data_IF_290337073439
#
_entry.id   IF_290337073439
#
_cell.length_a   1.000
_cell.length_b   1.000
_cell.length_c   1.000
_cell.angle_alpha   90.00
_cell.angle_beta   90.00
_cell.angle_gamma   90.00
#
_symmetry.space_group_name_H-M   'P 1'
#
loop_
_entity.id
_entity.type
_entity.pdbx_description
1 polymer ?
#
# COMPACT_ATOMS: atom_id res chain seq x y z
N UNK A 1 -8.41 12.10 -13.14
CA UNK A 1 -7.18 11.93 -12.19
C UNK A 1 -8.18 11.60 -10.46
N UNK A 2 -7.86 10.95 -9.93
CA UNK A 2 -8.29 11.03 -8.49
C UNK A 2 -7.43 10.09 -7.13
N UNK A 3 -7.70 10.57 -6.57
CA UNK A 3 -7.78 9.79 -4.65
C UNK A 3 -8.37 9.72 -4.11
N UNK A 4 -8.90 8.37 -3.93
CA UNK A 4 -10.23 8.21 -2.66
C UNK A 4 -9.33 7.15 -1.51
N UNK A 5 -9.83 8.21 -0.50
CA UNK A 5 -9.84 7.32 0.81
C UNK A 5 -11.10 6.56 1.15
N UNK A 6 -10.59 5.03 1.64
CA UNK A 6 -11.26 4.10 1.74
C UNK A 6 -11.05 3.42 2.90
N UNK A 7 -11.79 2.64 3.36
CA UNK A 7 -11.23 1.21 4.54
C UNK A 7 -11.10 0.53 3.79
N UNK A 8 -10.16 -0.76 3.87
CA UNK A 8 -9.88 -2.12 3.16
C UNK A 8 -10.25 -2.35 4.15
N UNK A 9 -11.13 -3.76 4.10
CA UNK A 9 -11.50 -4.62 4.38
C UNK A 9 -12.09 -4.44 6.33
N UNK A 10 -11.06 -5.02 7.38
CA UNK A 10 -11.50 -4.30 8.80
C UNK A 10 -11.17 -3.50 9.64
N UNK A 11 -11.39 -2.35 8.61
CA UNK A 11 -11.41 -0.73 8.38
C UNK A 11 -9.95 -0.45 8.47
N UNK A 12 -8.86 -0.52 7.46
CA UNK A 12 -7.42 -0.46 7.41
C UNK A 12 -7.80 1.04 6.46
N UNK A 13 -7.05 2.08 7.25
CA UNK A 13 -7.46 2.75 6.05
C UNK A 13 -6.69 2.97 4.78
N UNK A 14 -6.98 3.30 3.92
CA UNK A 14 -6.31 2.94 2.38
C UNK A 14 -6.55 4.02 1.52
N UNK A 15 -5.95 3.92 0.27
CA UNK A 15 -6.06 5.22 -1.35
C UNK A 15 -6.80 4.62 -2.08
N UNK A 16 -7.14 5.15 -2.86
CA UNK A 16 -7.05 4.32 -4.70
C UNK A 16 -6.96 5.46 -5.15
N UNK A 17 -5.69 5.50 -5.93
CA UNK A 17 -5.01 6.39 -7.09
C UNK A 17 -5.49 5.43 -8.27
N UNK A 18 -6.06 6.75 -9.28
CA UNK A 18 -6.99 6.05 -10.64
C UNK A 18 -6.49 7.54 -11.63
N UNK A 19 -6.22 6.75 -12.66
CA UNK A 19 -5.39 7.44 -13.82
C UNK A 19 -6.89 8.51 -14.47
N UNK A 20 -6.45 9.20 -15.31
CA UNK A 20 -7.43 10.14 -15.96
C UNK A 20 -8.34 9.69 -16.50
N UNK A 21 -7.85 8.32 -17.33
CA UNK A 21 -9.46 7.88 -18.17
C UNK A 21 -9.87 5.99 -17.29
N UNK A 22 -9.22 5.85 -16.26
CA UNK A 22 -9.95 4.90 -15.46
C UNK A 22 -9.46 3.79 -15.84
N UNK A 23 -8.06 4.07 -16.84
CA UNK A 23 -8.01 2.38 -17.01
C UNK A 23 -6.62 1.98 -16.28
N UNK A 24 -6.25 2.62 -14.85
CA UNK A 24 -5.50 2.01 -14.45
C UNK A 24 -5.75 2.55 -13.20
N UNK A 25 -5.83 1.73 -11.56
CA UNK A 25 -5.83 2.22 -10.49
C UNK A 25 -5.08 1.21 -9.41
N UNK A 26 -4.50 1.94 -8.30
CA UNK A 26 -3.45 1.42 -7.30
C UNK A 26 -4.43 1.52 -5.60
N UNK A 27 -4.21 0.68 -5.31
CA UNK A 27 -4.58 0.81 -3.78
C UNK A 27 -3.24 0.26 -2.72
N UNK A 28 -3.02 1.50 -2.59
CA UNK A 28 -2.35 1.45 -0.88
C UNK A 28 -3.22 1.45 0.45
N UNK A 29 -2.32 0.63 1.06
CA UNK A 29 -2.51 0.65 2.63
C UNK A 29 -2.04 1.43 3.61
N UNK A 30 -2.40 2.33 4.03
CA UNK A 30 -1.91 3.58 5.38
C UNK A 30 -0.69 2.51 5.79
N UNK A 31 -0.95 1.41 6.60
CA UNK A 31 -0.49 0.71 7.21
C UNK A 31 0.69 -0.38 6.50
N UNK A 32 1.47 0.02 6.61
CA UNK A 32 2.75 -0.60 5.87
C UNK A 32 3.21 0.37 4.59
N UNK A 33 2.41 1.33 4.43
CA UNK A 33 3.01 2.06 3.11
C UNK A 33 2.36 0.97 2.38
N UNK A 34 1.73 0.03 1.93
CA UNK A 34 2.03 -1.05 1.44
C UNK A 34 0.94 -1.21 0.25
N UNK A 35 1.57 -1.77 -1.07
CA UNK A 35 0.41 -1.26 -2.23
C UNK A 35 -0.10 -2.82 -2.41
N UNK A 36 -1.25 -2.74 -2.16
CA UNK A 36 -1.86 -3.84 -2.01
C UNK A 36 -2.56 -4.57 -3.59
N UNK A 37 -2.98 -3.78 -4.21
CA UNK A 37 -3.29 -3.85 -5.96
C UNK A 37 -2.78 -2.81 -7.12
N UNK A 38 -2.45 -3.29 -8.17
CA UNK A 38 -2.42 -2.27 -8.97
C UNK A 38 -3.24 -2.98 -10.35
N UNK A 39 -4.16 -2.27 -10.64
CA UNK A 39 -4.66 -2.96 -12.51
C UNK A 39 -4.70 -2.04 -12.76
N UNK A 40 -4.41 -2.38 -13.99
CA UNK A 40 -4.65 -2.08 -16.01
C UNK A 40 -5.38 -2.58 -16.43
N UNK A 41 -6.31 -2.34 -17.41
CA UNK A 41 -7.07 -2.68 -18.00
C UNK A 41 -8.11 -3.63 -17.67
N UNK A 42 -8.41 -3.90 -16.52
CA UNK A 42 -9.42 -4.41 -15.53
C UNK A 42 -8.15 -5.86 -15.09
N UNK A 43 -7.09 -5.96 -15.41
CA UNK A 43 -6.08 -6.96 -15.20
C UNK A 43 -5.75 -6.27 -14.17
N UNK A 44 -5.56 -7.70 -13.15
CA UNK A 44 -4.57 -7.38 -12.07
C UNK A 44 -3.36 -7.61 -12.05
N UNK A 45 -2.07 -6.91 -11.94
CA UNK A 45 -1.42 -7.13 -11.99
C UNK A 45 0.45 -7.60 -10.84
N UNK A 46 -0.49 -6.91 -9.72
CA UNK A 46 0.45 -7.47 -8.20
C UNK A 46 -0.40 -8.45 -7.88
N UNK A 47 0.19 -9.51 -7.19
CA UNK A 47 -0.17 -10.85 -6.62
C UNK A 47 -0.14 -10.47 -4.91
N UNK A 48 -1.46 -10.63 -4.59
CA UNK A 48 -2.02 -10.73 -3.52
C UNK A 48 -2.32 -12.09 -2.61
N UNK A 49 -1.89 -12.70 -1.50
CA UNK A 49 -2.42 -13.32 -1.12
C UNK A 49 -3.56 -13.94 -0.40
N UNK A 50 -4.30 -14.88 -1.08
CA UNK A 50 -6.06 -14.65 -0.49
C UNK A 50 -5.96 -15.41 0.86
N UNK A 51 -4.53 -15.76 1.89
CA UNK A 51 -4.69 -16.18 2.87
C UNK A 51 -3.76 -15.18 3.47
N UNK A 52 -3.47 -13.95 3.09
CA UNK A 52 -3.02 -12.71 3.80
C UNK A 52 -3.61 -12.28 5.07
N UNK A 53 -3.11 -12.11 5.75
CA UNK A 53 -3.48 -11.44 7.61
C UNK A 53 -3.30 -10.29 7.80
N UNK A 54 -4.49 -9.33 7.96
CA UNK A 54 -4.58 -8.26 8.24
C UNK A 54 -4.71 -7.90 9.34
N UNK A 55 -3.89 -7.27 10.29
CA UNK A 55 -3.74 -7.18 11.78
C UNK A 55 -2.69 -6.34 11.87
N UNK A 56 -2.82 -5.69 13.14
CA UNK A 56 -1.56 -4.76 13.95
C UNK A 56 -0.61 -5.92 14.06
N UNK A 57 0.75 -5.08 13.71
CA UNK A 57 2.04 -6.02 14.10
C UNK A 57 2.27 -7.26 13.31
N UNK A 58 1.50 -7.87 12.38
CA UNK A 58 2.01 -8.56 11.01
C UNK A 58 1.69 -8.05 9.99
N UNK A 59 3.05 -8.59 8.64
CA UNK A 59 3.40 -8.48 7.61
C UNK A 59 2.43 -8.63 6.70
N UNK A 60 1.73 -8.04 5.62
CA UNK A 60 0.66 -8.45 4.31
C UNK A 60 1.61 -9.31 3.58
N UNK A 61 0.81 -10.62 2.53
CA UNK A 61 2.19 -11.29 1.95
C UNK A 61 0.81 -11.17 1.05
N UNK A 62 2.09 -10.32 -0.25
CA UNK A 62 1.42 -10.29 -1.10
C UNK A 62 2.04 -8.31 -1.34
N UNK A 63 1.39 -8.18 -2.56
CA UNK A 63 2.00 -6.54 -3.03
C UNK A 63 2.96 -6.23 -2.85
N UNK A 64 3.49 -5.07 -2.46
CA UNK A 64 5.11 -4.71 -2.51
C UNK A 64 5.14 -3.99 -0.72
N UNK A 65 5.77 -4.65 0.03
CA UNK A 65 6.12 -4.79 1.25
C UNK A 65 7.13 -3.56 1.25
N UNK A 66 7.36 -2.37 1.97
CA UNK A 66 8.45 -1.62 2.49
C UNK A 66 9.16 -2.61 3.50
N UNK A 67 10.25 -2.87 3.17
CA UNK A 67 11.80 -3.19 3.82
C UNK A 67 12.41 -2.41 4.26
N UNK A 68 12.61 -1.85 5.63
CA UNK A 68 13.49 -0.92 6.64
C UNK A 68 13.37 -1.38 7.58
N UNK A 69 14.16 -0.82 8.46
CA UNK A 69 15.60 -0.48 7.89
C UNK A 69 16.15 -1.60 7.61
N UNK A 70 16.30 -2.88 8.15
CA UNK A 70 17.09 -3.75 7.51
C UNK A 70 16.10 -5.20 6.73
N UNK A 71 16.93 -6.04 6.13
CA UNK A 71 16.36 -6.62 4.93
C UNK A 71 16.23 -8.09 5.37
N UNK A 72 17.24 -8.62 6.09
CA UNK A 72 17.50 -9.93 6.16
C UNK A 72 16.86 -10.15 7.96
N UNK A 73 17.60 -11.43 8.55
CA UNK A 73 17.59 -11.75 9.50
C UNK A 73 18.55 -10.75 10.04
N UNK A 74 18.44 -10.12 11.46
CA UNK A 74 19.44 -9.19 12.03
C UNK A 74 18.96 -8.65 13.34
N UNK A 75 19.70 -7.85 14.19
CA UNK A 75 19.43 -7.17 15.31
C UNK A 75 17.64 -6.64 15.61
N UNK A 76 17.29 -6.38 14.71
CA UNK A 76 15.90 -6.31 14.61
C UNK A 76 14.92 -7.14 13.92
N UNK A 77 13.56 -7.47 14.10
CA UNK A 77 12.54 -8.37 13.10
C UNK A 77 12.47 -8.07 11.72
N UNK A 78 12.37 -9.48 11.44
CA UNK A 78 12.88 -9.89 9.82
C UNK A 78 12.30 -9.29 9.37
N UNK A 79 12.94 -7.88 7.83
CA UNK A 79 12.31 -7.22 7.13
C UNK A 79 12.22 -5.79 7.93
N UNK A 80 12.49 -5.57 8.88
CA UNK A 80 12.59 -4.29 10.24
C UNK A 80 11.16 -4.53 10.23
N UNK A 81 10.67 -3.03 10.81
CA UNK A 81 9.31 -2.42 10.81
C UNK A 81 8.53 -1.63 10.07
N UNK A 82 9.19 -1.27 9.19
CA UNK A 82 8.50 -0.25 8.19
C UNK A 82 6.91 -0.77 7.84
N UNK A 83 6.68 -2.24 6.95
CA UNK A 83 5.80 -2.74 6.50
C UNK A 83 4.53 -3.43 8.04
N UNK A 84 4.87 -2.79 9.52
CA UNK A 84 4.13 -2.90 10.60
C UNK A 84 3.60 -1.91 10.92
N UNK A 85 3.67 -0.36 10.85
CA UNK A 85 3.62 0.45 11.21
C UNK A 85 2.51 1.18 10.18
N UNK A 86 1.29 2.19 10.94
CA UNK A 86 1.05 3.04 10.52
C UNK A 86 1.57 4.34 9.87
N UNK A 87 1.58 4.61 8.61
CA UNK A 87 2.21 5.87 7.91
C UNK A 87 0.87 6.59 7.89
N UNK A 88 1.26 7.81 7.53
CA UNK A 88 0.58 9.36 7.43
C UNK A 88 0.47 9.86 5.92
N UNK A 89 -0.59 10.30 5.32
CA UNK A 89 -0.43 10.94 4.25
C UNK A 89 0.00 12.13 4.29
N UNK A 90 0.45 12.36 3.41
CA UNK A 90 1.84 13.39 3.12
C UNK A 90 1.00 14.52 1.67
N UNK A 91 1.48 14.86 1.24
CA UNK A 91 1.35 15.72 -0.07
C UNK A 91 0.54 14.60 -1.17
N UNK A 92 0.26 15.03 -2.03
CA UNK A 92 -1.02 14.41 -2.93
C UNK A 92 -0.91 15.57 -4.28
N UNK A 93 -1.10 14.69 -5.50
CA UNK A 93 -1.21 15.43 -6.30
C UNK A 93 -1.99 14.58 -7.65
N UNK A 94 -2.83 15.59 -8.49
CA UNK A 94 -4.09 15.09 -9.56
C UNK A 94 -4.22 16.07 -10.38
N UNK A 95 -2.61 16.92 -11.18
CA UNK A 95 -2.99 17.83 -12.13
C UNK A 95 -2.29 17.42 -13.02
N UNK A 96 -0.79 16.56 -13.21
CA UNK A 96 -0.49 16.19 -14.20
C UNK A 96 -0.07 14.68 -14.35
N UNK A 97 0.05 14.14 -13.06
CA UNK A 97 -0.34 12.66 -12.48
C UNK A 97 -0.96 13.02 -11.66
N UNK A 98 -1.15 11.03 -10.76
CA UNK A 98 -1.62 10.97 -9.50
C UNK A 98 -0.05 10.31 -8.80
N UNK A 99 -0.55 11.01 -7.26
CA UNK A 99 0.64 10.59 -7.06
C UNK A 99 0.54 10.95 -5.00
N UNK A 100 1.34 10.09 -4.18
CA UNK A 100 0.85 10.30 -3.14
C UNK A 100 2.66 10.43 -2.38
N UNK A 101 2.71 11.09 -1.02
CA UNK A 101 3.20 10.71 -0.49
C UNK A 101 3.41 10.03 0.87
N UNK A 102 3.73 9.69 1.74
CA UNK A 102 3.58 8.67 2.77
C UNK A 102 4.57 8.76 3.86
N UNK A 103 4.68 9.09 4.96
CA UNK A 103 5.62 9.23 6.02
C UNK A 103 5.16 8.34 7.17
N UNK A 104 6.11 7.80 7.52
CA UNK A 104 6.63 6.84 8.67
C UNK A 104 6.28 7.32 10.10
#
# INVERSE_FOLDING_TARGET
>A
MSITEFEYKTGFPALRLTNSNGSASVEILLYGAHVLSWTTNNKQILFLSDKAIFAPGKAIRGGIPIVWPQFGPGPLPQHGFARVKTWRLGKTNTNDDVSVELHL
#
